data_IF_527304363543
#
_entry.id   IF_527304363543
#
_cell.length_a   1.000
_cell.length_b   1.000
_cell.length_c   1.000
_cell.angle_alpha   90.00
_cell.angle_beta   90.00
_cell.angle_gamma   90.00
#
_symmetry.space_group_name_H-M   'P 1'
#
loop_
_entity.id
_entity.type
_entity.pdbx_description
1 polymer ?
#
# COMPACT_ATOMS: atom_id res chain seq x y z
N UNK A 1 -22.90 27.38 -57.96
CA UNK A 1 -23.22 26.29 -56.63
C UNK A 1 -22.10 25.37 -55.90
N UNK A 2 -21.65 25.77 -54.93
CA UNK A 2 -20.70 24.58 -54.18
C UNK A 2 -21.68 24.17 -53.33
N UNK A 3 -21.24 22.70 -53.00
CA UNK A 3 -22.25 21.78 -52.08
C UNK A 3 -21.57 22.07 -50.49
N UNK A 4 -21.70 22.41 -49.67
CA UNK A 4 -21.19 22.48 -48.16
C UNK A 4 -21.02 21.25 -48.23
N UNK A 5 -19.61 20.79 -47.56
CA UNK A 5 -19.83 19.75 -46.84
C UNK A 5 -20.00 19.54 -44.99
N UNK A 6 -20.67 19.24 -44.64
CA UNK A 6 -21.37 19.00 -43.06
C UNK A 6 -20.18 17.76 -42.53
N UNK A 7 -19.09 18.19 -41.62
CA UNK A 7 -18.02 17.11 -41.24
C UNK A 7 -19.10 16.71 -39.79
N UNK A 8 -19.58 15.78 -39.59
CA UNK A 8 -20.51 15.35 -38.45
C UNK A 8 -18.87 14.57 -37.73
N UNK A 9 -19.31 15.79 -36.55
CA UNK A 9 -18.01 15.47 -35.36
C UNK A 9 -18.48 14.13 -34.65
N UNK A 10 -18.07 13.04 -34.78
CA UNK A 10 -18.15 11.95 -33.70
C UNK A 10 -17.82 12.13 -32.31
N UNK A 11 -18.42 12.60 -31.58
CA UNK A 11 -18.12 12.41 -30.36
C UNK A 11 -18.16 10.99 -29.70
N UNK A 12 -16.89 10.40 -29.30
CA UNK A 12 -16.51 8.89 -28.92
C UNK A 12 -16.27 9.65 -27.36
N UNK A 13 -17.87 9.86 -26.58
CA UNK A 13 -18.10 9.76 -25.13
C UNK A 13 -17.35 8.20 -24.72
N UNK A 14 -15.90 8.65 -23.88
CA UNK A 14 -14.96 7.45 -23.23
C UNK A 14 -16.09 7.75 -21.70
N UNK A 15 -17.10 6.12 -21.91
CA UNK A 15 -17.58 5.69 -20.66
C UNK A 15 -16.30 5.35 -19.66
N UNK A 16 -15.91 5.71 -18.70
CA UNK A 16 -15.44 5.72 -17.46
C UNK A 16 -16.24 4.52 -16.92
N UNK A 17 -16.27 2.86 -17.10
CA UNK A 17 -17.04 2.07 -16.98
C UNK A 17 -16.52 2.13 -15.26
N UNK A 18 -17.31 2.33 -14.12
CA UNK A 18 -16.68 1.89 -13.13
C UNK A 18 -16.69 0.67 -12.48
N UNK A 19 -15.17 0.54 -12.15
CA UNK A 19 -14.74 -0.80 -12.02
C UNK A 19 -15.52 -2.00 -11.15
N UNK A 20 -16.21 -2.90 -11.71
CA UNK A 20 -17.27 -3.46 -11.04
C UNK A 20 -17.28 -4.53 -9.63
N UNK A 21 -17.98 -3.93 -8.30
CA UNK A 21 -17.35 -4.83 -7.22
C UNK A 21 -18.43 -5.90 -7.03
N UNK A 22 -18.00 -6.96 -6.34
CA UNK A 22 -18.57 -8.23 -6.00
C UNK A 22 -18.02 -8.61 -4.87
N UNK A 23 -19.49 -8.91 -4.07
CA UNK A 23 -18.89 -9.58 -2.72
C UNK A 23 -18.58 -10.88 -2.56
N UNK A 24 -17.65 -11.51 -1.92
CA UNK A 24 -17.04 -12.42 -1.27
C UNK A 24 -17.75 -13.10 -0.52
N UNK A 25 -18.62 -13.87 -0.89
CA UNK A 25 -19.29 -14.93 0.44
C UNK A 25 -17.80 -16.17 1.25
N UNK A 26 -16.93 -16.44 0.86
CA UNK A 26 -15.76 -17.04 0.95
C UNK A 26 -15.26 -16.40 1.79
N UNK A 27 -14.83 -14.76 1.53
CA UNK A 27 -14.27 -14.09 2.45
C UNK A 27 -15.12 -13.53 3.36
N UNK A 28 -16.25 -13.13 3.57
CA UNK A 28 -16.94 -12.70 4.45
C UNK A 28 -16.93 -13.63 5.86
N UNK A 29 -17.50 -15.03 5.22
CA UNK A 29 -17.00 -16.32 6.25
C UNK A 29 -15.86 -16.61 6.98
N UNK A 30 -14.68 -15.82 6.26
CA UNK A 30 -13.30 -16.00 7.12
C UNK A 30 -13.40 -14.69 7.99
N UNK A 31 -14.34 -13.51 7.78
CA UNK A 31 -13.91 -12.15 8.81
C UNK A 31 -14.95 -12.84 9.78
N UNK A 32 -16.33 -13.12 9.65
CA UNK A 32 -17.31 -13.72 10.20
C UNK A 32 -16.40 -15.03 11.19
N UNK A 33 -16.08 -15.64 10.86
CA UNK A 33 -15.19 -16.46 11.48
C UNK A 33 -13.96 -16.39 12.74
N UNK A 34 -13.39 -15.24 12.47
CA UNK A 34 -12.24 -14.20 13.21
C UNK A 34 -12.85 -13.76 13.64
N UNK A 35 -13.79 -13.14 13.49
CA UNK A 35 -14.68 -11.92 14.73
C UNK A 35 -14.13 -10.78 14.80
N UNK A 36 -13.43 -10.78 13.49
CA UNK A 36 -12.62 -9.25 13.01
C UNK A 36 -13.62 -7.92 12.59
N UNK A 37 -13.62 -7.00 12.35
CA UNK A 37 -14.35 -5.78 12.23
C UNK A 37 -13.55 -5.26 11.11
N UNK A 38 -13.55 -5.40 9.53
CA UNK A 38 -12.43 -5.10 9.02
C UNK A 38 -13.06 -5.21 7.05
N UNK A 39 -12.14 -5.00 6.58
CA UNK A 39 -12.22 -5.21 4.69
C UNK A 39 -11.31 -5.90 4.01
N UNK A 40 -11.48 -6.78 3.16
CA UNK A 40 -10.74 -6.89 2.45
C UNK A 40 -10.85 -6.65 1.04
N UNK A 41 -10.00 -6.12 0.37
CA UNK A 41 -10.57 -5.89 -1.48
C UNK A 41 -9.25 -7.08 -1.95
N UNK A 42 -9.47 -7.11 -3.05
CA UNK A 42 -8.71 -7.45 -4.29
C UNK A 42 -9.18 -7.07 -5.54
N UNK A 43 -8.54 -6.22 -6.53
CA UNK A 43 -8.45 -5.97 -7.39
C UNK A 43 -7.72 -6.74 -8.91
N UNK A 44 -8.09 -7.52 -9.40
CA UNK A 44 -8.07 -8.51 -10.91
C UNK A 44 -7.96 -7.44 -11.79
N UNK A 45 -6.45 -6.90 -12.03
CA UNK A 45 -6.16 -6.61 -13.36
C UNK A 45 -6.78 -6.69 -14.91
N UNK A 46 -6.39 -7.91 -15.35
CA UNK A 46 -7.07 -8.21 -16.29
C UNK A 46 -8.62 -8.32 -16.30
N UNK A 47 -9.67 -8.54 -15.70
CA UNK A 47 -10.97 -8.25 -15.60
C UNK A 47 -11.35 -7.09 -15.10
N UNK A 48 -10.54 -6.32 -14.78
CA UNK A 48 -10.89 -4.53 -14.42
C UNK A 48 -11.66 -4.87 -13.35
N UNK A 49 -11.92 -5.68 -12.39
CA UNK A 49 -13.41 -5.79 -11.34
C UNK A 49 -12.33 -6.52 -10.26
N UNK A 50 -13.63 -5.53 -8.82
CA UNK A 50 -12.95 -5.87 -7.60
C UNK A 50 -13.52 -7.12 -6.72
N UNK A 51 -13.27 -7.71 -5.62
CA UNK A 51 -13.59 -8.70 -5.32
C UNK A 51 -13.19 -8.67 -3.73
N UNK A 52 -14.34 -8.73 -3.13
CA UNK A 52 -13.85 -8.03 -1.51
C UNK A 52 -15.26 -8.48 -0.42
N UNK A 53 -14.86 -8.25 0.92
CA UNK A 53 -16.15 -7.74 1.95
C UNK A 53 -15.66 -6.49 2.51
N UNK A 54 -16.72 -5.99 2.78
CA UNK A 54 -16.94 -4.62 3.74
C UNK A 54 -16.79 -3.64 2.46
N UNK A 55 -17.45 -3.70 1.50
CA UNK A 55 -17.10 -2.54 0.46
C UNK A 55 -17.34 -0.59 0.85
N UNK A 56 -17.82 -0.74 1.69
CA UNK A 56 -17.87 0.52 2.34
C UNK A 56 -16.56 1.26 3.18
N UNK A 57 -16.34 -0.28 4.04
CA UNK A 57 -14.83 0.39 4.74
C UNK A 57 -13.81 0.46 3.73
N UNK A 58 -13.58 -0.38 2.45
CA UNK A 58 -12.63 -0.72 1.52
C UNK A 58 -12.89 0.67 0.86
N UNK A 59 -13.69 1.56 0.47
CA UNK A 59 -13.63 2.99 0.38
C UNK A 59 -13.09 4.20 1.15
N UNK A 60 -13.51 3.78 2.58
CA UNK A 60 -12.83 4.24 3.69
C UNK A 60 -11.59 4.65 3.46
N UNK A 61 -11.17 5.88 4.08
CA UNK A 61 -10.16 6.44 4.08
C UNK A 61 -9.17 6.06 5.66
N UNK A 62 -8.02 5.82 6.08
CA UNK A 62 -7.83 5.33 7.12
C UNK A 62 -6.06 6.00 7.41
N UNK A 63 -5.50 6.03 8.78
CA UNK A 63 -4.14 6.39 8.65
C UNK A 63 -3.32 4.88 8.01
N UNK A 64 -2.25 5.47 7.02
CA UNK A 64 -1.53 4.52 6.21
C UNK A 64 -0.61 3.26 7.21
N UNK A 65 -0.23 4.04 8.47
CA UNK A 65 0.56 3.30 9.31
C UNK A 65 1.97 2.81 8.22
N UNK A 66 2.57 2.02 8.44
CA UNK A 66 3.76 1.55 7.93
C UNK A 66 3.87 1.01 6.44
N UNK A 67 2.24 0.71 6.24
CA UNK A 67 2.11 0.18 4.43
C UNK A 67 3.08 1.77 3.51
N UNK A 68 2.98 3.00 4.24
CA UNK A 68 3.28 4.24 4.09
C UNK A 68 5.17 3.80 3.45
N UNK A 69 5.59 2.76 4.07
CA UNK A 69 7.57 2.80 3.93
C UNK A 69 7.52 2.59 2.54
N UNK A 70 6.43 2.08 1.66
CA UNK A 70 6.36 2.01 0.13
C UNK A 70 6.76 3.04 -0.39
N UNK A 71 5.85 4.07 -0.78
CA UNK A 71 5.71 5.54 -1.03
C UNK A 71 7.56 6.39 -0.16
N UNK A 72 7.19 5.89 0.98
CA UNK A 72 8.74 6.88 1.60
C UNK A 72 9.57 6.24 0.91
N UNK A 73 10.06 4.91 0.90
CA UNK A 73 11.42 4.15 -0.33
C UNK A 73 11.17 4.72 -1.25
N UNK A 74 10.27 5.10 -2.14
CA UNK A 74 10.23 5.73 -3.69
C UNK A 74 10.79 7.33 -3.44
N UNK A 75 10.14 7.82 -2.98
CA UNK A 75 10.25 9.18 -2.67
C UNK A 75 11.85 9.14 -2.12
N UNK A 76 12.10 9.11 -1.04
CA UNK A 76 13.43 8.74 -0.69
C UNK A 76 14.62 8.29 -1.61
N UNK A 77 15.00 7.28 -2.50
CA UNK A 77 15.52 6.89 -3.38
C UNK A 77 15.72 7.82 -4.38
N UNK A 78 14.40 8.48 -4.83
CA UNK A 78 14.27 9.32 -6.20
C UNK A 78 14.90 10.58 -5.78
N UNK A 79 14.52 10.93 -4.42
CA UNK A 79 15.38 12.50 -4.37
C UNK A 79 16.85 12.44 -4.02
N UNK A 80 17.32 11.00 -3.80
CA UNK A 80 18.34 11.46 -3.14
C UNK A 80 18.90 11.76 -2.17
N UNK A 81 17.71 11.26 -1.36
CA UNK A 81 18.34 11.49 0.20
C UNK A 81 18.71 10.27 0.86
N UNK A 82 18.93 9.19 -0.06
CA UNK A 82 19.62 7.81 0.12
C UNK A 82 19.99 7.44 -1.43
N UNK A 83 21.55 7.01 -1.06
CA UNK A 83 21.93 6.89 -2.81
C UNK A 83 21.75 5.35 -2.84
N UNK A 84 21.50 4.20 -2.08
CA UNK A 84 20.69 3.00 -2.67
C UNK A 84 19.58 2.51 -1.35
N UNK A 85 19.27 1.34 -1.52
CA UNK A 85 18.43 0.69 -0.66
C UNK A 85 19.38 0.19 0.78
N UNK A 86 20.71 -0.02 0.26
CA UNK A 86 21.60 -0.69 1.38
C UNK A 86 22.44 0.49 2.19
N UNK A 87 22.23 1.43 1.44
CA UNK A 87 22.66 2.47 2.51
C UNK A 87 22.18 2.84 4.35
N UNK A 88 22.79 2.42 4.89
CA UNK A 88 22.53 2.47 6.07
C UNK A 88 22.04 3.92 6.95
N UNK A 89 21.09 3.82 7.78
CA UNK A 89 20.24 5.05 8.53
C UNK A 89 20.59 4.75 9.22
N UNK A 90 20.58 6.06 10.72
CA UNK A 90 21.03 5.61 12.06
C UNK A 90 18.99 6.03 12.74
N UNK A 91 19.00 4.54 13.71
CA UNK A 91 17.73 4.66 14.22
C UNK A 91 17.58 5.90 15.27
N UNK A 92 19.00 6.70 15.60
CA UNK A 92 18.66 7.94 16.80
C UNK A 92 18.54 7.40 17.86
N UNK A 93 19.74 6.29 18.41
CA UNK A 93 20.34 5.77 19.73
C UNK A 93 19.19 5.79 20.97
N UNK A 94 18.03 6.26 20.58
CA UNK A 94 16.94 6.29 21.80
C UNK A 94 16.12 4.64 21.98
N UNK A 95 15.73 4.74 22.99
CA UNK A 95 15.03 3.53 23.41
C UNK A 95 13.35 3.75 22.27
N UNK A 96 13.08 2.75 21.98
CA UNK A 96 11.97 2.41 21.04
C UNK A 96 11.25 1.14 21.49
N UNK A 97 9.69 1.27 20.84
CA UNK A 97 8.86 0.01 21.53
C UNK A 97 8.97 -1.06 21.22
N UNK A 98 10.21 -1.48 20.09
CA UNK A 98 10.56 -2.56 19.71
C UNK A 98 11.81 -2.85 19.97
N UNK A 99 12.73 -3.59 20.30
CA UNK A 99 14.10 -3.52 20.62
C UNK A 99 14.32 -4.29 19.14
N UNK A 100 14.04 -5.06 18.28
CA UNK A 100 14.46 -4.96 17.22
C UNK A 100 14.62 -3.53 16.25
N UNK A 101 13.81 -2.50 16.82
CA UNK A 101 14.06 -1.19 16.02
C UNK A 101 15.58 -0.05 16.56
N UNK A 102 15.95 -1.03 17.13
CA UNK A 102 17.48 -0.14 18.27
C UNK A 102 18.38 -0.77 18.18
N UNK A 103 18.78 -0.44 16.11
CA UNK A 103 20.22 -0.43 15.35
C UNK A 103 19.92 0.20 13.93
N UNK A 104 21.08 0.50 13.80
CA UNK A 104 20.52 1.27 12.58
C UNK A 104 20.81 0.46 11.30
N UNK A 105 19.58 0.40 10.41
CA UNK A 105 19.48 -0.33 9.27
C UNK A 105 19.29 0.12 7.98
N UNK A 106 20.04 -0.91 6.82
CA UNK A 106 19.27 -0.28 5.74
C UNK A 106 17.95 0.09 5.11
N UNK A 107 17.71 0.75 4.34
CA UNK A 107 16.16 0.30 4.06
C UNK A 107 15.41 -1.02 3.59
N UNK A 108 16.31 -1.70 3.28
CA UNK A 108 16.18 -3.43 2.99
C UNK A 108 15.75 -3.92 4.37
N UNK A 109 16.31 -3.45 5.52
CA UNK A 109 16.09 -4.01 6.28
C UNK A 109 15.10 -3.55 7.25
N UNK A 110 14.92 -2.41 6.90
CA UNK A 110 13.72 -1.39 7.74
C UNK A 110 12.87 -1.99 7.53
N UNK A 111 12.67 -1.68 5.88
CA UNK A 111 11.23 -2.29 6.03
C UNK A 111 10.32 -3.59 6.14
N UNK A 112 11.65 -4.53 6.14
CA UNK A 112 11.58 -5.62 6.59
C UNK A 112 10.87 -5.97 8.08
N UNK A 113 11.61 -4.93 9.06
CA UNK A 113 11.11 -5.42 10.68
C UNK A 113 10.61 -4.34 10.75
N UNK A 114 9.99 -3.45 9.44
CA UNK A 114 8.66 -2.17 10.01
C UNK A 114 9.15 -1.06 10.90
N UNK A 115 10.86 -0.89 10.93
CA UNK A 115 11.23 0.23 11.20
C UNK A 115 10.87 1.07 11.07
N UNK A 116 10.18 2.06 12.40
CA UNK A 116 10.13 3.35 12.17
C UNK A 116 11.01 4.42 12.38
N UNK A 117 12.04 4.40 13.43
CA UNK A 117 12.99 5.31 13.72
C UNK A 117 14.00 5.97 12.20
N UNK A 118 14.18 4.53 11.74
CA UNK A 118 15.02 4.53 10.40
C UNK A 118 14.36 5.40 9.27
N UNK A 119 12.65 4.86 9.16
CA UNK A 119 11.84 5.41 8.32
C UNK A 119 11.81 7.10 8.58
N UNK A 120 11.50 7.45 9.73
CA UNK A 120 11.77 9.22 10.38
C UNK A 120 12.95 9.77 9.72
N UNK A 121 14.13 9.22 10.15
CA UNK A 121 14.91 9.93 9.78
C UNK A 121 15.45 10.34 7.45
N UNK A 122 14.74 8.64 7.39
CA UNK A 122 14.77 8.90 5.88
C UNK A 122 13.67 10.38 5.44
N UNK A 123 12.54 9.84 6.15
CA UNK A 123 11.60 11.65 6.08
C UNK A 123 12.51 13.03 6.52
N UNK A 124 13.22 12.79 7.35
CA UNK A 124 14.00 14.21 7.52
C UNK A 124 14.82 14.19 6.64
N UNK A 125 15.67 13.29 6.33
CA UNK A 125 16.37 13.44 4.89
C UNK A 125 15.72 14.18 3.65
N UNK A 126 14.52 13.85 3.66
CA UNK A 126 13.73 14.21 2.17
C UNK A 126 13.33 15.61 2.36
N UNK A 127 12.91 15.98 3.96
CA UNK A 127 12.47 17.29 3.86
C UNK A 127 10.89 17.52 3.70
N UNK A 128 10.39 18.31 4.07
CA UNK A 128 8.90 18.40 4.47
C UNK A 128 8.26 19.23 2.79
N UNK A 129 9.09 19.62 1.84
CA UNK A 129 8.54 20.53 0.65
C UNK A 129 8.51 19.47 -0.08
N UNK A 130 9.99 18.92 -0.40
CA UNK A 130 10.03 17.79 -1.47
C UNK A 130 9.22 16.33 -0.81
N UNK A 131 8.65 15.98 0.13
CA UNK A 131 7.65 15.00 0.60
C UNK A 131 6.31 15.20 0.01
N UNK A 132 5.92 16.43 0.43
CA UNK A 132 5.03 16.98 0.19
C UNK A 132 4.50 17.34 -1.42
N UNK A 133 5.22 17.40 -2.37
CA UNK A 133 5.69 17.56 -3.64
C UNK A 133 5.64 15.47 -4.48
N UNK A 134 6.22 15.28 -3.55
CA UNK A 134 6.05 13.96 -4.10
C UNK A 134 5.29 12.99 -3.68
N UNK A 135 4.43 13.27 -2.58
CA UNK A 135 3.21 12.47 -1.79
C UNK A 135 2.03 13.06 -3.01
N UNK A 136 1.92 14.56 -3.28
CA UNK A 136 1.04 15.01 -4.25
C UNK A 136 1.01 14.38 -5.50
N UNK A 137 2.42 14.72 -5.72
CA UNK A 137 2.21 14.17 -7.61
C UNK A 137 2.46 12.17 -7.82
N UNK A 138 2.42 11.46 -6.31
CA UNK A 138 1.96 10.33 -6.26
C UNK A 138 0.42 10.24 -7.04
N UNK A 139 -0.48 11.01 -6.03
CA UNK A 139 -1.97 10.94 -6.01
C UNK A 139 -2.07 9.73 -4.91
N UNK A 140 -1.24 9.58 -3.76
CA UNK A 140 -1.11 9.17 -2.74
C UNK A 140 -2.84 9.27 -1.56
N UNK A 141 -3.68 8.76 -1.50
CA UNK A 141 -4.59 8.86 -0.98
C UNK A 141 -5.37 10.20 -0.69
N UNK A 142 -5.32 11.11 0.78
CA UNK A 142 -5.86 12.73 0.39
C UNK A 142 -4.52 13.58 0.14
N UNK A 143 -3.21 12.96 0.07
CA UNK A 143 -2.23 13.69 -0.02
C UNK A 143 -1.62 14.88 1.00
N UNK A 144 -2.40 14.68 2.11
CA UNK A 144 -1.98 15.59 3.27
C UNK A 144 -1.29 15.13 4.08
N UNK A 145 -0.25 15.89 4.46
CA UNK A 145 1.38 15.62 4.99
C UNK A 145 1.07 16.60 5.96
N UNK A 146 0.29 17.48 6.15
CA UNK A 146 1.00 18.45 7.73
C UNK A 146 2.36 19.33 7.45
N UNK A 147 2.53 19.50 8.68
CA UNK A 147 3.78 20.68 8.90
C UNK A 147 4.84 19.88 9.12
N UNK A 148 4.43 18.34 10.12
CA UNK A 148 5.53 17.48 10.68
C UNK A 148 6.08 16.09 9.70
N UNK A 149 7.43 16.37 9.26
CA UNK A 149 7.81 16.00 8.03
C UNK A 149 8.06 14.02 8.45
N UNK A 150 7.80 13.60 9.46
CA UNK A 150 8.24 12.51 10.32
C UNK A 150 7.22 11.75 10.97
N UNK A 151 6.02 12.03 10.57
CA UNK A 151 5.10 11.17 11.91
C UNK A 151 3.79 11.15 10.51
N UNK A 152 3.63 11.91 9.83
CA UNK A 152 1.98 12.22 8.98
C UNK A 152 1.05 11.28 8.65
N UNK A 153 2.32 9.79 8.49
CA UNK A 153 1.58 9.01 8.43
C UNK A 153 1.21 7.68 9.49
N UNK A 154 1.54 8.08 10.14
CA UNK A 154 1.74 7.36 11.90
C UNK A 154 0.49 7.70 12.33
N UNK A 155 -0.13 9.41 12.83
CA UNK A 155 -0.76 9.77 13.46
C UNK A 155 -1.61 10.21 12.53
N UNK A 156 -1.56 10.86 11.19
CA UNK A 156 -2.39 11.50 10.55
C UNK A 156 -1.38 12.99 10.01
N UNK A 157 -2.01 13.87 9.03
CA UNK A 157 -3.40 13.93 8.76
C UNK A 157 -3.36 12.91 7.43
N UNK A 158 -2.50 12.68 7.15
CA UNK A 158 -1.87 11.72 5.89
C UNK A 158 -3.49 10.48 6.10
N UNK A 159 -4.40 9.87 5.01
CA UNK A 159 -5.16 9.22 4.83
C UNK A 159 -5.04 8.12 3.91
N UNK A 160 -5.41 6.94 3.52
CA UNK A 160 -5.83 6.31 2.16
C UNK A 160 -6.20 4.76 2.53
N UNK A 161 -7.40 4.80 1.68
CA UNK A 161 -8.48 3.43 1.38
C UNK A 161 -7.87 2.49 0.89
N UNK A 162 -8.56 1.33 1.55
CA UNK A 162 -8.14 -0.35 0.66
C UNK A 162 -8.03 0.20 -0.68
N UNK A 163 -8.71 0.46 -1.38
CA UNK A 163 -8.75 0.58 -2.68
C UNK A 163 -8.10 1.73 -3.01
N UNK A 164 -7.88 2.71 -2.92
CA UNK A 164 -6.37 3.43 -3.40
C UNK A 164 -5.30 3.08 -2.60
N UNK A 165 -4.93 2.13 -1.86
CA UNK A 165 -3.56 1.62 -1.59
C UNK A 165 -3.36 0.26 -2.68
N UNK A 166 -4.63 -0.72 -3.19
CA UNK A 166 -4.42 -1.62 -4.12
C UNK A 166 -4.19 -0.57 -5.50
N UNK A 167 -4.88 0.36 -6.25
CA UNK A 167 -4.12 0.88 -6.58
C UNK A 167 -2.83 1.08 -7.15
N UNK A 168 -2.13 2.24 -6.21
CA UNK A 168 -1.11 2.66 -6.12
C UNK A 168 -0.06 1.12 -5.89
N UNK A 169 -0.26 0.37 -5.21
CA UNK A 169 0.69 -0.78 -5.03
C UNK A 169 0.69 -1.42 -6.51
N UNK A 170 -0.72 -1.66 -7.17
CA UNK A 170 -0.71 -1.93 -8.92
C UNK A 170 0.37 -1.58 -9.78
N UNK A 171 0.09 0.11 -9.80
CA UNK A 171 1.19 1.37 -10.10
C UNK A 171 2.22 0.92 -9.59
N UNK A 172 2.74 0.47 -8.95
CA UNK A 172 4.11 0.03 -8.54
C UNK A 172 4.73 -1.22 -8.84
N UNK A 173 3.71 -2.52 -9.07
CA UNK A 173 4.21 -3.75 -9.73
C UNK A 173 4.12 -3.56 -11.34
N UNK A 174 3.68 -2.87 -12.05
CA UNK A 174 3.72 -2.25 -13.30
C UNK A 174 4.95 -1.19 -13.85
N UNK A 175 5.48 -0.58 -12.73
CA UNK A 175 6.16 0.34 -13.07
C UNK A 175 5.85 1.51 -13.38
N UNK A 176 4.41 1.87 -13.44
CA UNK A 176 4.14 3.30 -13.71
C UNK A 176 3.78 4.28 -12.79
N UNK A 177 4.33 4.21 -11.94
CA UNK A 177 4.61 5.28 -10.64
C UNK A 177 5.41 6.45 -11.70
N UNK A 178 5.18 8.02 -10.90
CA UNK A 178 6.17 8.59 -12.00
C UNK A 178 7.68 8.69 -10.84
N UNK A 179 7.95 7.69 -11.03
CA UNK A 179 9.69 7.56 -10.49
C UNK A 179 10.26 6.37 -11.51
N UNK A 180 11.59 6.77 -11.38
CA UNK A 180 12.59 6.06 -12.12
C UNK A 180 12.69 4.68 -11.81
N UNK A 181 12.54 4.14 -13.40
CA UNK A 181 12.26 2.79 -13.50
C UNK A 181 12.98 1.69 -12.49
N UNK A 182 14.47 2.12 -12.64
CA UNK A 182 15.56 2.00 -11.40
C UNK A 182 14.88 2.07 -9.89
N UNK A 183 14.18 3.02 -9.48
CA UNK A 183 13.84 2.71 -8.52
C UNK A 183 12.72 1.95 -7.99
N UNK A 184 11.46 1.81 -8.77
CA UNK A 184 10.88 1.14 -8.84
C UNK A 184 11.01 0.06 -8.90
N UNK A 185 11.88 -0.78 -9.30
CA UNK A 185 12.27 -2.01 -9.76
C UNK A 185 13.11 -2.27 -8.38
N UNK A 186 13.66 -1.90 -7.39
CA UNK A 186 14.44 -1.77 -6.36
C UNK A 186 13.52 -1.52 -5.30
N UNK A 187 12.40 -0.82 -5.11
CA UNK A 187 11.47 -0.69 -3.93
C UNK A 187 9.94 -2.21 -3.96
N UNK A 188 9.95 -2.53 -5.87
CA UNK A 188 9.23 -3.74 -5.58
C UNK A 188 10.24 -5.19 -5.31
N UNK A 189 11.80 -4.92 -4.92
CA UNK A 189 12.34 -6.08 -4.72
C UNK A 189 12.27 -5.99 -3.16
N UNK A 190 12.71 -4.77 -2.53
CA UNK A 190 12.14 -4.85 -1.10
C UNK A 190 10.83 -5.40 -0.63
N UNK A 191 9.94 -5.40 -1.76
CA UNK A 191 8.48 -5.37 -0.79
C UNK A 191 8.43 -7.46 -1.07
N UNK A 192 9.07 -8.00 -1.68
CA UNK A 192 9.02 -9.51 -1.73
C UNK A 192 8.62 -10.85 -0.55
N UNK A 193 7.92 -11.38 -0.60
CA UNK A 193 7.48 -11.88 0.78
C UNK A 193 7.64 -13.28 0.73
N UNK A 194 7.22 -13.95 -0.34
CA UNK A 194 7.15 -15.37 -0.99
C UNK A 194 7.28 -15.36 -2.23
N UNK A 195 7.59 -16.42 -3.00
CA UNK A 195 7.53 -16.52 -4.04
C UNK A 195 7.87 -18.38 -4.14
N UNK A 196 6.96 -18.79 -5.43
CA UNK A 196 7.10 -20.24 -5.66
C UNK A 196 6.93 -20.85 -7.49
N UNK A 197 6.74 -21.83 -7.55
CA UNK A 197 6.73 -21.89 -9.03
C UNK A 197 5.41 -21.33 -9.79
N UNK A 198 5.31 -19.79 -10.33
CA UNK A 198 4.89 -19.37 -11.53
C UNK A 198 3.67 -18.44 -10.64
N UNK A 199 4.29 -18.05 -9.46
CA UNK A 199 3.84 -16.57 -8.29
C UNK A 199 4.95 -16.31 -7.57
N UNK A 200 4.29 -15.01 -7.25
CA UNK A 200 5.39 -14.03 -6.28
C UNK A 200 4.06 -13.36 -5.41
N UNK A 201 4.12 -13.11 -3.78
CA UNK A 201 3.91 -12.57 -3.25
C UNK A 201 4.61 -11.44 -2.57
N UNK A 202 4.02 -10.21 -3.11
CA UNK A 202 4.49 -8.84 -2.33
C UNK A 202 3.46 -8.24 -1.73
N UNK A 203 3.93 -7.48 -0.32
CA UNK A 203 3.47 -6.92 0.42
C UNK A 203 3.82 -6.19 1.45
N UNK A 204 3.11 -5.31 2.36
CA UNK A 204 3.66 -4.60 3.36
C UNK A 204 2.64 -4.65 4.46
N UNK A 205 2.87 -4.80 5.92
CA UNK A 205 2.21 -4.80 7.10
C UNK A 205 2.20 -3.19 7.57
N UNK A 206 1.11 -2.71 8.13
CA UNK A 206 1.10 -1.22 8.70
C UNK A 206 0.25 -1.32 10.17
N UNK A 207 0.52 -0.41 11.13
CA UNK A 207 -0.38 -0.99 12.48
C UNK A 207 -0.21 0.68 12.94
N UNK A 208 -1.56 1.09 13.14
CA UNK A 208 -1.86 2.34 13.85
C UNK A 208 -1.89 2.15 15.21
N UNK A 209 -1.16 2.00 15.65
CA UNK A 209 -1.42 1.96 17.74
C UNK A 209 -2.27 2.88 18.45
N UNK A 210 -1.45 4.01 17.74
CA UNK A 210 -2.42 5.35 18.19
C UNK A 210 -3.63 5.45 17.99
N UNK A 211 -4.74 4.99 17.09
CA UNK A 211 -5.35 4.72 16.61
C UNK A 211 -6.32 4.41 17.45
N UNK A 212 -8.19 4.95 17.90
CA UNK A 212 -8.70 4.57 18.29
C UNK A 212 -10.26 4.02 17.56
N UNK A 213 -10.42 2.47 17.08
CA UNK A 213 -9.57 1.37 17.92
C UNK A 213 -8.49 1.43 16.89
N UNK A 214 -7.69 0.91 17.59
CA UNK A 214 -6.04 0.37 16.92
C UNK A 214 -6.38 0.07 15.36
N UNK A 215 -5.35 0.03 14.30
CA UNK A 215 -6.09 -0.10 13.02
C UNK A 215 -4.70 -1.11 12.60
N UNK A 216 -5.11 -2.55 11.88
CA UNK A 216 -3.79 -3.16 11.39
C UNK A 216 -4.45 -2.56 10.29
N UNK A 217 -3.60 -3.08 9.17
CA UNK A 217 -2.67 -3.35 7.52
C UNK A 217 -2.10 -4.52 6.95
N UNK A 218 -2.62 -4.72 5.71
CA UNK A 218 -1.83 -5.79 5.38
C UNK A 218 -1.96 -5.76 3.65
N UNK A 219 -1.16 -5.06 2.86
CA UNK A 219 -2.09 -4.49 1.81
C UNK A 219 -0.29 -5.18 0.84
N UNK A 220 -0.92 -5.66 -0.89
CA UNK A 220 0.24 -5.96 -1.51
C UNK A 220 0.12 -6.18 -3.13
N UNK A 221 0.48 -6.98 -3.71
CA UNK A 221 0.16 -7.70 -5.15
C UNK A 221 0.64 -9.07 -4.85
N UNK A 222 -0.52 -9.79 -5.56
CA UNK A 222 0.17 -11.36 -6.28
C UNK A 222 0.23 -11.15 -7.28
N UNK A 223 2.03 -11.71 -8.60
CA UNK A 223 1.81 -11.79 -9.82
C UNK A 223 1.55 -13.50 -10.00
N UNK A 224 0.74 -13.91 -10.52
CA UNK A 224 0.53 -15.59 -11.04
C UNK A 224 0.53 -15.85 -12.06
N UNK A 225 1.25 -16.12 -12.80
CA UNK A 225 1.61 -16.32 -14.28
C UNK A 225 2.10 -14.95 -14.91
N UNK A 226 0.95 -15.22 -16.12
CA UNK A 226 0.71 -13.58 -16.70
C UNK A 226 -0.23 -12.66 -16.03
N UNK A 227 -0.62 -12.93 -14.63
CA UNK A 227 -1.95 -12.47 -13.99
C UNK A 227 -1.28 -11.56 -12.42
N UNK A 228 -1.76 -10.39 -12.70
CA UNK A 228 -1.63 -9.32 -11.63
C UNK A 228 -2.91 -8.77 -10.74
N UNK A 229 -2.79 -9.26 -9.52
CA UNK A 229 -3.91 -8.88 -8.71
C UNK A 229 -3.26 -7.73 -7.62
N UNK A 230 -4.11 -7.14 -7.67
CA UNK A 230 -3.83 -6.24 -5.69
C UNK A 230 -5.06 -6.17 -4.97
N UNK A 231 -3.99 -5.99 -4.04
CA UNK A 231 -4.75 -6.27 -2.44
C UNK A 231 -4.91 -5.44 -1.29
N UNK A 232 -5.75 -5.24 -0.48
CA UNK A 232 -5.70 -4.64 0.72
C UNK A 232 -6.51 -5.10 1.68
N UNK A 233 -5.81 -5.19 2.58
CA UNK A 233 -6.53 -5.49 4.14
C UNK A 233 -6.64 -4.23 5.24
N UNK A 234 -7.57 -4.11 5.96
CA UNK A 234 -7.56 -3.41 7.01
C UNK A 234 -8.33 -3.65 8.36
N UNK A 235 -8.19 -3.69 9.18
CA UNK A 235 -9.27 -4.67 10.41
C UNK A 235 -8.53 -3.51 11.50
N UNK A 236 -9.76 -3.73 12.70
CA UNK A 236 -9.78 -3.22 13.78
C UNK A 236 -8.96 -4.37 14.81
N UNK A 237 -8.21 -3.86 15.75
CA UNK A 237 -7.20 -4.35 16.09
C UNK A 237 -7.67 -4.17 17.93
N UNK A 238 -8.31 -4.54 18.60
CA UNK A 238 -8.92 -3.96 19.57
C UNK A 238 -8.29 -4.66 21.01
N UNK A 239 -7.39 -6.20 20.55
CA UNK A 239 -6.41 -6.93 21.28
C UNK A 239 -4.97 -6.27 20.95
N UNK A 240 -4.89 -4.98 20.49
CA UNK A 240 -3.41 -4.93 19.74
C UNK A 240 -2.43 -5.34 19.40
N UNK A 241 -1.04 -5.49 20.26
CA UNK A 241 -0.16 -6.67 19.57
C UNK A 241 -0.78 -7.73 19.29
N UNK A 242 -1.41 -8.84 20.46
CA UNK A 242 -2.03 -10.06 20.61
C UNK A 242 -2.98 -10.07 19.20
N UNK A 243 -3.08 -8.91 18.33
CA UNK A 243 -3.79 -9.27 16.83
C UNK A 243 -3.04 -8.97 15.64
N UNK A 244 -1.57 -8.94 15.96
CA UNK A 244 -0.78 -8.74 14.91
C UNK A 244 -0.37 -9.52 13.88
N UNK A 245 -0.56 -10.81 13.99
CA UNK A 245 -1.08 -12.26 13.24
C UNK A 245 -1.74 -12.35 12.08
N UNK A 246 -3.34 -11.27 12.91
CA UNK A 246 -4.24 -11.75 12.17
C UNK A 246 -4.40 -10.81 11.00
N UNK A 247 -3.54 -9.97 10.51
CA UNK A 247 -4.01 -9.15 9.35
C UNK A 247 -3.03 -10.07 8.73
N UNK A 248 -2.10 -10.93 8.71
CA UNK A 248 -1.19 -11.66 7.60
C UNK A 248 -1.85 -12.67 7.23
N UNK A 249 -2.51 -13.75 8.26
CA UNK A 249 -3.30 -14.84 8.41
C UNK A 249 -4.44 -14.67 7.77
N UNK A 250 -5.65 -13.70 8.03
CA UNK A 250 -6.54 -13.44 7.47
C UNK A 250 -6.76 -12.74 6.13
N UNK A 251 -6.04 -12.30 5.68
CA UNK A 251 -5.46 -12.04 4.00
C UNK A 251 -4.98 -12.90 3.44
N UNK A 252 -3.81 -13.73 3.92
CA UNK A 252 -3.51 -14.79 3.12
C UNK A 252 -4.81 -15.86 2.78
N UNK A 253 -5.74 -16.12 3.91
CA UNK A 253 -7.13 -17.08 4.05
C UNK A 253 -7.66 -16.54 2.44
N UNK A 254 -8.04 -15.37 2.75
CA UNK A 254 -8.33 -14.64 1.70
C UNK A 254 -8.05 -14.69 0.38
N UNK A 255 -6.73 -14.66 0.15
CA UNK A 255 -6.29 -14.84 -1.15
C UNK A 255 -6.59 -16.45 -1.46
N UNK A 256 -6.20 -17.11 -0.48
CA UNK A 256 -6.49 -18.65 -1.05
C UNK A 256 -8.18 -18.99 -1.37
N UNK A 257 -8.58 -18.45 -0.70
CA UNK A 257 -10.36 -18.70 -0.75
C UNK A 257 -10.78 -18.32 -2.05
N UNK A 258 -9.62 -17.19 -2.77
CA UNK A 258 -10.61 -16.74 -4.13
C UNK A 258 -9.18 -17.46 -5.22
N UNK A 259 -8.54 -18.44 -4.56
CA UNK A 259 -7.61 -19.16 -5.56
C UNK A 259 -6.46 -18.36 -6.45
N UNK A 260 -5.88 -17.70 -5.69
CA UNK A 260 -4.87 -16.46 -5.49
C UNK A 260 -3.83 -17.10 -5.55
N UNK A 261 -3.80 -17.48 -3.96
CA UNK A 261 -2.25 -18.09 -3.53
C UNK A 261 -2.85 -19.62 -3.48
N UNK A 262 -1.91 -20.58 -3.46
CA UNK A 262 -1.68 -22.19 -3.49
C UNK A 262 -2.51 -21.91 -2.07
#
# INVERSE_FOLDING_TARGET
>A
MRPLLFSALLLLSGHTQASEWNDSQAVDKLFGAAGVKGTFVLYDVQRQRYVGHDRERAETRFVPASTYKVANSLIGLSTGAVRSADEVLPYGGKPQRFKAWEHDMSLREAIMASNVPVYQELARRIGLERMRANVSRLGYGNAEIGQVVDNFWLVGPLKISAMEQTHFLLRLAQGELPFPAPVQSTVRAMTLLESGPGWELHGKTGWCFDCTPELGWWVGWVKRNERLYGFALNIDMPGGEADIGKRVELGKASLKALGILP
#
